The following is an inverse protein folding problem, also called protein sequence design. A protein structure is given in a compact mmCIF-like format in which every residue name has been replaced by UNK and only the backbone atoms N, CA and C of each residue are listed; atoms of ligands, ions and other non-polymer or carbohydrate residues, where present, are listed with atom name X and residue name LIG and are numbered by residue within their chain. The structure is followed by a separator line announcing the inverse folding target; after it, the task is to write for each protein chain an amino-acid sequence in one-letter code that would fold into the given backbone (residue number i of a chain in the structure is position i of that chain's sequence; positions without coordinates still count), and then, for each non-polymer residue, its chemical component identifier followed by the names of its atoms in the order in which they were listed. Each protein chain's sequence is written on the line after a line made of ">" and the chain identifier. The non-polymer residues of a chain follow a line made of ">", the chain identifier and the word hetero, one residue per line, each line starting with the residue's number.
data_IF_301220523673
#
_entry.id   IF_301220523673
#
_cell.length_a   1.000
_cell.length_b   1.000
_cell.length_c   1.000
_cell.angle_alpha   90.00
_cell.angle_beta   90.00
_cell.angle_gamma   90.00
#
_symmetry.space_group_name_H-M   'P 1'
#
loop_
_entity.id
_entity.type
_entity.pdbx_description
1 polymer ?
#
# COMPACT_ATOMS: atom_id res chain seq x y z
N UNK A 1 39.28 -13.25 -25.96
CA UNK A 1 39.27 -12.49 -24.80
C UNK A 1 37.38 -13.04 -24.02
N UNK A 2 37.41 -13.62 -23.97
CA UNK A 2 35.66 -14.18 -23.41
C UNK A 2 35.43 -13.86 -21.78
N UNK A 3 34.51 -12.54 -21.45
CA UNK A 3 34.14 -12.40 -20.57
C UNK A 3 32.53 -12.75 -20.57
N UNK A 4 31.56 -14.08 -20.51
CA UNK A 4 30.06 -13.94 -20.52
C UNK A 4 29.82 -13.20 -19.02
N UNK A 5 28.82 -12.30 -19.40
CA UNK A 5 27.97 -11.77 -19.01
C UNK A 5 26.93 -12.80 -18.69
N UNK A 6 27.48 -13.74 -17.60
CA UNK A 6 26.28 -15.17 -16.95
C UNK A 6 25.30 -14.11 -15.73
N UNK A 7 24.16 -14.52 -16.54
CA UNK A 7 22.65 -13.92 -15.74
C UNK A 7 23.47 -14.33 -13.96
N UNK A 8 23.00 -13.25 -13.40
CA UNK A 8 22.51 -13.38 -12.10
C UNK A 8 21.20 -13.66 -11.95
N UNK A 9 20.65 -15.12 -11.84
CA UNK A 9 19.29 -15.75 -12.06
C UNK A 9 20.18 -16.44 -10.08
N UNK A 10 18.76 -15.20 -9.22
CA UNK A 10 19.37 -16.11 -8.17
C UNK A 10 17.55 -16.51 -7.20
N UNK A 11 16.55 -17.58 -8.14
CA UNK A 11 15.47 -17.78 -7.40
C UNK A 11 16.03 -18.51 -6.03
N UNK A 12 15.79 -17.71 -4.90
CA UNK A 12 15.22 -18.85 -3.88
C UNK A 12 14.63 -17.98 -2.79
N UNK A 13 13.56 -17.30 -2.23
CA UNK A 13 12.67 -18.28 -1.18
C UNK A 13 11.23 -17.33 -1.03
N UNK A 14 9.95 -18.10 -1.71
CA UNK A 14 8.49 -17.40 -0.96
C UNK A 14 8.44 -17.64 0.63
N UNK A 15 9.07 -16.86 1.62
CA UNK A 15 8.73 -16.51 2.52
C UNK A 15 7.69 -15.27 2.52
N UNK A 16 6.09 -15.67 2.45
CA UNK A 16 5.11 -14.89 3.70
C UNK A 16 5.43 -13.68 4.11
N UNK A 17 4.66 -12.65 4.10
CA UNK A 17 3.88 -11.75 4.65
C UNK A 17 5.41 -11.01 5.92
N UNK A 18 5.85 -10.02 5.00
CA UNK A 18 6.29 -8.65 5.90
C UNK A 18 5.35 -8.06 6.70
N UNK A 19 4.71 -8.70 8.12
CA UNK A 19 4.29 -7.90 9.20
C UNK A 19 4.97 -7.31 9.42
N UNK A 20 4.70 -5.56 8.77
CA UNK A 20 5.58 -4.28 9.29
C UNK A 20 5.06 -4.41 11.24
N UNK A 21 5.15 -4.50 12.24
CA UNK A 21 5.04 -4.74 13.09
C UNK A 21 5.32 -3.67 13.94
N UNK A 22 6.79 -3.28 13.91
CA UNK A 22 7.34 -2.34 14.70
C UNK A 22 8.20 -1.09 13.96
N UNK A 23 7.60 -0.18 13.92
CA UNK A 23 8.34 1.22 13.52
C UNK A 23 8.88 1.37 11.46
N UNK A 24 8.37 2.35 11.37
CA UNK A 24 8.73 3.10 10.00
C UNK A 24 9.91 2.81 9.45
N UNK A 25 10.93 2.21 8.66
CA UNK A 25 11.87 1.90 8.43
C UNK A 25 12.36 2.48 6.90
N UNK A 26 13.29 2.86 6.49
CA UNK A 26 13.23 4.14 5.37
C UNK A 26 13.38 3.02 4.24
N UNK A 27 14.10 1.85 4.45
CA UNK A 27 14.44 0.57 3.61
C UNK A 27 13.94 -0.50 4.23
N UNK A 28 13.82 -1.78 3.26
CA UNK A 28 13.44 -3.02 3.55
C UNK A 28 14.98 -3.68 4.42
N UNK A 29 14.82 -4.38 4.67
CA UNK A 29 16.30 -5.00 5.48
C UNK A 29 16.25 -5.93 4.77
N UNK A 30 15.11 -6.75 3.80
CA UNK A 30 15.41 -7.59 2.94
C UNK A 30 15.89 -7.47 1.42
N UNK A 31 15.89 -6.55 0.71
CA UNK A 31 16.07 -6.13 -0.27
C UNK A 31 16.46 -4.61 -0.92
N UNK A 32 16.70 -3.79 0.86
CA UNK A 32 17.30 -2.39 0.39
C UNK A 32 17.06 -1.70 -0.60
N UNK A 33 15.13 -1.78 -0.51
CA UNK A 33 14.28 -1.14 -1.27
C UNK A 33 13.74 0.15 -0.58
N UNK A 34 14.16 1.42 -1.17
CA UNK A 34 14.03 2.89 -0.52
C UNK A 34 12.53 3.10 -0.44
N UNK A 35 11.35 3.24 0.44
CA UNK A 35 9.95 3.18 0.49
C UNK A 35 9.61 4.88 -0.24
N UNK A 36 10.92 5.75 -0.26
CA UNK A 36 10.82 6.65 -0.18
C UNK A 36 11.57 7.03 -1.61
N UNK A 37 11.41 6.83 -2.93
CA UNK A 37 12.40 7.16 -4.05
C UNK A 37 12.24 8.65 -4.82
N UNK A 38 10.67 9.51 -4.37
CA UNK A 38 10.48 10.82 -4.76
C UNK A 38 8.93 11.07 -4.36
N UNK A 39 9.02 12.10 -4.50
CA UNK A 39 7.73 12.66 -4.55
C UNK A 39 6.04 11.58 -4.64
N UNK A 40 6.41 11.50 -5.83
CA UNK A 40 5.46 11.01 -6.49
C UNK A 40 5.24 9.38 -5.36
N UNK A 41 5.94 9.04 -4.92
CA UNK A 41 5.82 7.18 -3.78
C UNK A 41 5.11 7.94 -2.39
N UNK A 42 5.68 9.39 -1.83
CA UNK A 42 4.60 9.93 -1.18
C UNK A 42 3.16 9.97 -0.96
N UNK A 43 2.48 10.86 -2.29
CA UNK A 43 1.77 10.86 -2.87
C UNK A 43 0.68 9.40 -3.26
N UNK A 44 1.42 8.65 -4.01
CA UNK A 44 0.74 7.15 -4.20
C UNK A 44 0.15 6.45 -3.16
N UNK A 45 1.21 6.25 -2.16
CA UNK A 45 1.06 5.72 -0.75
C UNK A 45 -0.02 6.95 0.56
N UNK A 46 -0.18 8.18 -0.17
CA UNK A 46 -1.56 8.82 0.47
C UNK A 46 -2.22 8.42 -0.01
N UNK A 47 -2.51 8.48 -1.79
CA UNK A 47 -3.85 7.76 -1.97
C UNK A 47 -4.57 6.74 -1.54
N UNK A 48 -3.34 5.60 -1.88
CA UNK A 48 -3.93 4.50 -1.25
C UNK A 48 -4.44 4.09 0.73
N UNK A 49 -4.02 5.06 0.71
CA UNK A 49 -4.61 5.61 2.64
C UNK A 49 -5.98 6.35 2.97
N UNK A 50 -6.12 7.20 1.75
CA UNK A 50 -7.41 7.72 1.81
C UNK A 50 -8.20 6.95 1.42
N UNK A 51 -8.04 5.92 0.09
CA UNK A 51 -8.87 5.59 -0.72
C UNK A 51 -9.29 4.09 0.30
N UNK A 52 -8.80 3.57 1.21
CA UNK A 52 -8.63 2.72 1.97
C UNK A 52 -9.46 3.18 3.52
N UNK A 53 -8.96 4.33 3.80
CA UNK A 53 -9.85 5.15 4.50
C UNK A 53 -11.57 5.39 4.75
N UNK A 54 -11.25 5.91 3.26
CA UNK A 54 -13.12 6.24 2.59
C UNK A 54 -13.88 5.17 2.51
N UNK A 55 -13.31 3.96 2.28
CA UNK A 55 -13.68 2.62 2.09
C UNK A 55 -14.24 2.61 3.33
N UNK A 56 -13.38 2.03 4.37
CA UNK A 56 -13.32 1.31 5.64
C UNK A 56 -14.98 2.59 6.15
N UNK A 57 -15.03 3.66 6.12
CA UNK A 57 -16.24 4.63 6.69
C UNK A 57 -17.48 4.35 5.83
N UNK A 58 -17.16 4.16 4.71
CA UNK A 58 -18.34 4.03 3.63
C UNK A 58 -19.05 2.47 4.43
N UNK A 59 -17.63 1.68 4.75
CA UNK A 59 -18.37 0.44 5.19
C UNK A 59 -19.32 0.75 6.47
N UNK A 60 -18.64 1.14 7.63
CA UNK A 60 -19.43 1.66 8.49
C UNK A 60 -20.86 2.23 8.57
N UNK A 61 -21.27 2.90 8.12
CA UNK A 61 -22.24 3.54 7.90
C UNK A 61 -23.48 2.61 6.56
N UNK A 62 -22.68 1.87 5.67
CA UNK A 62 -23.89 0.69 5.03
C UNK A 62 -24.03 -0.43 5.97
N UNK A 63 -23.16 -0.72 6.45
CA UNK A 63 -23.35 -1.85 7.39
C UNK A 63 -24.19 -1.20 9.02
N UNK A 64 -23.82 0.22 9.50
CA UNK A 64 -24.91 0.71 10.25
C UNK A 64 -25.93 0.50 9.90
N UNK A 65 -26.35 1.16 9.10
CA UNK A 65 -27.43 1.75 8.27
C UNK A 65 -28.50 0.24 8.31
N UNK A 66 -27.94 -0.35 7.34
CA UNK A 66 -28.76 -2.00 7.20
C UNK A 66 -28.90 -2.66 8.82
N UNK A 67 -28.46 -2.86 9.45
CA UNK A 67 -27.98 -3.73 10.49
C UNK A 67 -28.99 -2.68 11.83
N UNK A 68 -29.59 -1.66 11.43
CA UNK A 68 -30.40 -0.78 12.77
C UNK A 68 -31.34 -0.15 12.03
N UNK A 69 -31.72 -0.51 11.17
CA UNK A 69 -33.14 0.01 9.91
C UNK A 69 -34.14 -0.59 11.34
N UNK A 70 -35.22 0.03 11.61
CA UNK A 70 -35.75 1.52 11.02
C UNK A 70 -34.46 2.49 11.86
N UNK A 71 -34.68 2.44 13.31
CA UNK A 71 -34.24 3.64 14.15
C UNK A 71 -32.93 3.96 14.29
N UNK A 72 -32.73 4.37 13.03
CA UNK A 72 -31.18 4.49 12.50
C UNK A 72 -30.49 5.00 13.78
N UNK A 73 -29.10 4.87 14.56
CA UNK A 73 -29.18 5.80 15.43
C UNK A 73 -27.83 6.88 15.10
N UNK A 74 -28.28 7.87 14.06
CA UNK A 74 -27.60 8.55 13.53
C UNK A 74 -25.91 9.29 14.05
N UNK A 75 -26.08 9.23 15.65
CA UNK A 75 -25.57 10.23 16.52
C UNK A 75 -24.37 9.53 16.46
N UNK A 76 -24.62 8.14 16.59
CA UNK A 76 -23.53 6.91 17.06
C UNK A 76 -22.68 6.39 15.53
N UNK A 77 -23.55 6.48 14.44
CA UNK A 77 -22.73 6.08 13.11
C UNK A 77 -21.74 7.07 12.70
N UNK A 78 -22.08 8.58 13.05
CA UNK A 78 -21.63 10.00 12.50
C UNK A 78 -19.86 10.15 14.01
N UNK A 79 -20.21 9.12 15.24
CA UNK A 79 -18.95 9.30 15.86
C UNK A 79 -18.09 7.83 15.70
N UNK A 80 -18.52 6.85 15.38
CA UNK A 80 -17.56 6.14 14.94
C UNK A 80 -17.12 6.09 13.63
N UNK A 81 -17.48 6.71 12.23
CA UNK A 81 -17.27 7.24 10.98
C UNK A 81 -16.30 7.96 11.60
N UNK A 82 -16.32 9.80 12.09
CA UNK A 82 -15.45 10.27 12.42
C UNK A 82 -13.83 9.52 12.92
N UNK A 83 -14.44 8.57 14.08
CA UNK A 83 -13.44 8.36 15.07
C UNK A 83 -12.25 7.10 14.40
N UNK A 84 -13.20 6.64 12.98
CA UNK A 84 -12.29 5.49 11.68
C UNK A 84 -11.95 6.60 11.33
N UNK A 85 -12.30 7.70 10.90
CA UNK A 85 -11.57 8.59 9.86
C UNK A 85 -10.56 9.16 10.47
N UNK A 86 -10.29 9.43 11.74
CA UNK A 86 -9.56 10.30 12.32
C UNK A 86 -7.98 8.89 12.33
N UNK A 87 -8.39 7.62 12.99
CA UNK A 87 -7.54 7.01 13.17
C UNK A 87 -7.17 6.30 12.52
N UNK A 88 -7.80 5.26 11.74
CA UNK A 88 -7.13 4.36 10.59
C UNK A 88 -6.31 5.29 9.82
N UNK A 89 -6.15 6.09 9.02
CA UNK A 89 -5.14 6.64 7.99
C UNK A 89 -4.09 6.98 8.95
N UNK A 90 -3.78 6.76 10.31
CA UNK A 90 -2.43 6.83 11.32
C UNK A 90 -1.56 5.97 11.27
N UNK A 91 -2.95 4.74 11.61
CA UNK A 91 -2.27 3.31 11.73
C UNK A 91 -2.18 2.42 10.24
N UNK A 92 -2.85 3.10 9.52
CA UNK A 92 -2.62 1.81 8.35
C UNK A 92 -1.78 2.76 7.31
N UNK A 93 -0.94 3.82 7.71
CA UNK A 93 0.05 4.94 6.91
C UNK A 93 1.03 3.79 6.60
N UNK A 94 1.73 2.99 7.68
CA UNK A 94 2.87 2.25 7.44
C UNK A 94 2.51 1.07 6.16
N UNK A 95 1.52 0.43 6.33
CA UNK A 95 0.68 -0.37 5.24
C UNK A 95 0.43 0.49 3.83
N UNK A 96 0.34 1.37 3.42
CA UNK A 96 -0.41 1.93 2.92
C UNK A 96 0.70 2.45 1.83
N UNK A 97 2.60 2.65 2.19
CA UNK A 97 3.46 2.57 2.07
C UNK A 97 4.15 1.27 1.31
N UNK A 98 3.59 0.07 1.57
CA UNK A 98 4.16 -0.97 1.86
C UNK A 98 2.77 -1.83 0.07
N UNK A 99 2.19 -1.53 0.16
CA UNK A 99 0.63 -1.51 -0.38
C UNK A 99 1.03 -0.73 -1.84
N UNK A 100 1.35 0.69 -1.74
CA UNK A 100 1.89 1.50 -2.74
C UNK A 100 3.02 0.51 -3.52
N UNK A 101 3.91 0.47 -2.89
CA UNK A 101 5.56 -0.02 -3.36
C UNK A 101 5.17 -1.31 -4.03
N UNK A 102 4.68 -2.55 -3.55
CA UNK A 102 4.04 -3.70 -4.45
C UNK A 102 3.23 -3.27 -5.70
N UNK A 103 2.25 -2.77 -5.51
CA UNK A 103 1.27 -1.94 -6.54
C UNK A 103 2.52 -1.41 -8.06
N UNK A 104 3.34 -0.50 -7.20
CA UNK A 104 3.85 0.17 -8.31
C UNK A 104 5.15 -1.05 -8.84
N UNK A 105 5.83 -1.83 -8.03
CA UNK A 105 6.47 -2.66 -8.67
C UNK A 105 5.73 -3.57 -9.43
N UNK A 106 4.32 -4.41 -9.26
CA UNK A 106 3.76 -4.87 -10.18
C UNK A 106 3.74 -4.23 -11.31
N UNK A 107 2.99 -2.90 -11.26
CA UNK A 107 2.82 -2.37 -12.88
C UNK A 107 4.21 -1.94 -14.13
N UNK A 108 5.17 -1.76 -13.05
CA UNK A 108 6.49 -1.59 -13.73
C UNK A 108 6.80 -3.02 -14.27
N UNK A 109 6.22 -4.05 -13.79
CA UNK A 109 6.71 -5.16 -14.40
C UNK A 109 5.77 -5.36 -15.72
N UNK A 110 4.48 -5.18 -15.92
CA UNK A 110 3.58 -5.19 -16.66
C UNK A 110 3.85 -3.78 -18.01
N UNK A 111 4.60 -2.77 -18.23
CA UNK A 111 5.26 -2.22 -19.02
C UNK A 111 6.18 -2.38 -19.84
N UNK A 112 5.88 -3.66 -21.01
CA UNK A 112 7.11 -3.95 -21.81
C UNK A 112 7.85 -2.72 -22.44
N UNK A 113 6.92 -1.60 -22.55
CA UNK A 113 7.28 -0.28 -23.13
C UNK A 113 9.09 0.34 -22.58
N UNK A 114 9.22 0.30 -21.24
CA UNK A 114 10.23 0.31 -20.72
C UNK A 114 11.60 -0.20 -20.96
N UNK A 115 11.52 -1.78 -21.29
CA UNK A 115 12.30 -2.18 -21.75
C UNK A 115 13.22 -2.02 -22.59
N UNK A 116 12.43 -1.05 -23.48
CA UNK A 116 12.68 -0.87 -24.97
C UNK A 116 13.84 0.48 -24.94
N UNK A 117 13.45 1.15 -24.10
CA UNK A 117 14.88 2.54 -23.84
C UNK A 117 15.96 2.02 -23.42
N UNK A 118 17.01 1.12 -24.38
CA UNK A 118 18.18 1.14 -23.94
C UNK A 118 18.12 2.31 -25.19
N UNK A 119 18.67 3.51 -24.27
CA UNK A 119 19.66 4.66 -25.36
C UNK A 119 20.94 3.87 -25.51
N UNK A 120 21.31 3.97 -27.25
CA UNK A 120 22.23 3.44 -27.82
C UNK A 120 23.65 3.85 -27.39
#
# INVERSE_FOLDING_TARGET
>A
MMRAMAARTNARRPRALVVVGRGMVDRCSRCDLLFERGEGYFLGAMAVNLGVTEAAVALVLVLGIVLTWPPVPWTWLLVVSLAVNAALPIVFYPYSKTLFVAFDVLMHRMDPVRSQWHEP
#
